data_IF_320389426823
#
_entry.id   IF_320389426823
#
_cell.length_a   1.000
_cell.length_b   1.000
_cell.length_c   1.000
_cell.angle_alpha   90.00
_cell.angle_beta   90.00
_cell.angle_gamma   90.00
#
_symmetry.space_group_name_H-M   'P 1'
#
loop_
_entity.id
_entity.type
_entity.pdbx_description
1 polymer ?
#
# COMPACT_ATOMS: atom_id res chain seq x y z
N UNK A 1 -13.01 2.32 11.74
CA UNK A 1 -12.04 2.61 12.11
C UNK A 1 -11.18 3.43 11.74
N UNK A 2 -10.48 4.49 12.67
CA UNK A 2 -10.33 5.63 11.71
C UNK A 2 -8.82 5.39 11.42
N UNK A 3 -8.05 5.57 10.49
CA UNK A 3 -6.48 6.21 9.60
C UNK A 3 -5.95 6.25 10.92
N UNK A 4 -5.13 5.76 11.36
CA UNK A 4 -4.01 6.52 12.27
C UNK A 4 -2.83 7.34 11.79
N UNK A 5 -2.76 8.40 12.41
CA UNK A 5 -2.14 9.72 12.29
C UNK A 5 -0.56 9.57 12.72
N UNK A 6 0.05 9.95 11.46
CA UNK A 6 1.60 9.86 11.48
C UNK A 6 1.75 11.31 12.04
N UNK A 7 2.70 11.41 13.02
CA UNK A 7 3.39 11.95 14.07
C UNK A 7 4.86 12.92 13.33
N UNK A 8 5.55 11.65 13.15
CA UNK A 8 6.93 11.69 12.18
C UNK A 8 7.10 10.38 11.59
N UNK A 9 7.98 11.09 10.57
CA UNK A 9 8.61 9.75 9.76
C UNK A 9 9.80 9.85 10.10
N UNK A 10 10.20 8.65 10.85
CA UNK A 10 11.23 7.91 11.35
C UNK A 10 12.13 7.67 10.11
N UNK A 11 12.28 6.86 9.52
CA UNK A 11 12.80 6.29 8.19
C UNK A 11 12.04 6.37 6.93
N UNK A 12 12.24 7.04 5.81
CA UNK A 12 11.47 7.80 4.79
C UNK A 12 11.68 6.39 3.62
N UNK A 13 11.99 5.84 3.76
CA UNK A 13 12.91 4.63 2.23
C UNK A 13 13.03 3.33 3.13
N UNK A 14 12.86 2.43 2.94
CA UNK A 14 13.30 0.99 3.07
C UNK A 14 13.30 0.11 2.59
N UNK A 15 13.41 -1.39 2.75
CA UNK A 15 12.51 -2.49 2.42
C UNK A 15 11.82 -3.16 3.86
N UNK A 16 11.67 -4.05 3.03
CA UNK A 16 10.60 -5.34 4.08
C UNK A 16 11.17 -6.67 3.62
N UNK A 17 11.01 -7.70 4.50
CA UNK A 17 11.60 -9.06 4.16
C UNK A 17 10.46 -9.64 2.71
N UNK A 18 11.07 -10.34 2.12
CA UNK A 18 10.09 -11.22 1.04
C UNK A 18 9.12 -11.41 1.44
N UNK A 19 8.83 -12.27 3.48
CA UNK A 19 7.97 -12.77 3.83
C UNK A 19 6.66 -12.08 4.27
N UNK A 20 7.00 -11.16 4.69
CA UNK A 20 6.11 -10.05 4.69
C UNK A 20 5.62 -9.63 3.56
N UNK A 21 6.22 -8.62 2.03
CA UNK A 21 5.58 -8.98 1.09
C UNK A 21 4.49 -9.21 0.99
N UNK A 22 5.29 -10.91 0.80
CA UNK A 22 4.25 -12.18 0.27
C UNK A 22 2.58 -12.09 1.16
N UNK A 23 2.93 -11.99 2.70
CA UNK A 23 2.34 -11.80 3.68
C UNK A 23 1.02 -10.67 3.14
N UNK A 24 1.81 -9.83 2.75
CA UNK A 24 0.65 -8.41 2.78
C UNK A 24 -0.24 -8.31 1.41
N UNK A 25 1.10 -9.00 0.72
CA UNK A 25 0.08 -9.30 -1.06
C UNK A 25 -1.14 -10.04 -0.54
N UNK A 26 -0.94 -11.33 -0.11
CA UNK A 26 -1.95 -11.93 0.46
C UNK A 26 -2.87 -11.32 0.94
N UNK A 27 -2.76 -10.71 2.02
CA UNK A 27 -4.03 -10.09 3.05
C UNK A 27 -4.88 -9.13 1.84
N UNK A 28 -3.74 -8.36 1.12
CA UNK A 28 -4.86 -7.41 0.34
C UNK A 28 -5.88 -8.40 -0.45
N UNK A 29 -5.36 -9.23 -1.38
CA UNK A 29 -5.92 -10.13 -1.98
C UNK A 29 -7.10 -11.11 -1.82
N UNK A 30 -6.90 -11.25 -0.34
CA UNK A 30 -7.70 -12.01 -0.02
C UNK A 30 -9.43 -11.06 1.05
N UNK A 31 -8.77 -10.02 1.21
CA UNK A 31 -9.23 -9.13 1.96
C UNK A 31 -10.04 -7.45 1.43
N UNK A 32 -9.30 -7.23 0.14
CA UNK A 32 -9.68 -6.24 -0.63
C UNK A 32 -9.62 -6.36 -2.08
N UNK A 33 -8.88 -7.98 -2.38
CA UNK A 33 -9.37 -8.04 -3.83
C UNK A 33 -7.81 -8.11 -4.75
N UNK A 34 -8.11 -8.48 -5.77
CA UNK A 34 -6.90 -8.17 -6.83
C UNK A 34 -6.96 -6.69 -7.21
N UNK A 35 -5.30 -6.42 -7.98
CA UNK A 35 -5.21 -5.20 -8.11
C UNK A 35 -4.83 -4.05 -7.46
N UNK A 36 -4.06 -4.25 -6.22
CA UNK A 36 -3.49 -3.84 -4.73
C UNK A 36 -2.06 -4.46 -5.00
N UNK A 37 -1.25 -3.40 -4.68
CA UNK A 37 0.46 -3.89 -4.13
C UNK A 37 0.66 -2.93 -3.41
N UNK A 38 0.70 -3.29 -1.94
CA UNK A 38 2.19 -2.48 -1.01
C UNK A 38 3.09 -1.97 -1.53
N UNK A 39 3.72 -1.08 -1.21
CA UNK A 39 4.78 0.04 -1.96
C UNK A 39 4.86 0.56 -0.94
N UNK A 40 6.18 1.41 -1.00
CA UNK A 40 7.07 2.62 -0.51
C UNK A 40 6.83 2.05 0.92
N UNK A 41 7.58 1.31 1.92
CA UNK A 41 7.82 1.24 3.33
C UNK A 41 8.37 2.26 3.55
N UNK A 42 7.90 2.78 5.01
CA UNK A 42 8.18 3.67 5.72
C UNK A 42 8.10 3.72 7.33
N UNK A 43 9.00 3.50 8.21
CA UNK A 43 9.12 3.50 9.48
C UNK A 43 8.68 4.96 9.91
N UNK A 44 7.74 4.89 10.49
CA UNK A 44 6.63 6.51 11.21
C UNK A 44 6.70 6.11 12.78
N UNK A 45 6.51 7.02 13.23
CA UNK A 45 5.72 7.45 14.93
C UNK A 45 4.48 7.60 14.63
N UNK A 46 3.55 7.07 15.36
CA UNK A 46 2.19 7.13 15.20
C UNK A 46 1.81 8.32 16.29
N UNK A 47 0.72 9.34 16.55
CA UNK A 47 0.53 9.90 17.19
C UNK A 47 0.16 9.72 19.17
N UNK A 48 0.04 7.79 18.47
CA UNK A 48 0.01 7.35 19.95
C UNK A 48 1.28 7.15 20.67
N UNK A 49 2.40 7.31 19.76
CA UNK A 49 3.40 7.67 20.40
C UNK A 49 4.01 6.20 20.31
N UNK A 50 3.66 4.90 19.35
CA UNK A 50 4.15 3.57 18.90
C UNK A 50 4.70 3.96 17.66
N UNK A 51 5.69 2.90 17.20
CA UNK A 51 6.38 3.08 15.75
C UNK A 51 5.36 2.13 14.63
N UNK A 52 5.34 2.37 13.67
CA UNK A 52 4.43 1.63 12.89
C UNK A 52 5.15 1.63 11.58
N UNK A 53 5.24 0.43 11.03
CA UNK A 53 5.39 0.47 9.56
C UNK A 53 4.38 0.78 8.76
N UNK A 54 4.49 2.02 7.64
CA UNK A 54 3.76 2.01 7.12
C UNK A 54 3.74 2.15 5.51
N UNK A 55 2.70 1.57 5.02
CA UNK A 55 2.59 1.07 3.72
C UNK A 55 1.89 1.32 3.27
N UNK A 56 2.11 2.07 1.58
CA UNK A 56 1.14 2.81 0.74
C UNK A 56 0.40 1.41 -0.39
N UNK A 57 -0.99 1.60 -0.60
CA UNK A 57 -1.31 0.94 -1.72
C UNK A 57 -1.73 1.33 -3.41
N UNK A 58 -0.55 0.30 -4.33
CA UNK A 58 -0.62 0.85 -5.28
C UNK A 58 -1.80 0.31 -6.26
N UNK A 59 -2.96 0.49 -6.82
CA UNK A 59 -3.72 0.01 -7.94
C UNK A 59 -3.02 -0.22 -8.92
N UNK A 60 -3.07 -1.80 -9.27
CA UNK A 60 -2.15 -2.04 -10.18
C UNK A 60 -3.18 -3.25 -11.60
N UNK A 61 -2.48 -3.11 -12.08
CA UNK A 61 -3.52 -4.24 -13.45
C UNK A 61 -2.40 -4.79 -14.62
N UNK A 62 -2.72 -5.81 -15.22
CA UNK A 62 -2.20 -6.38 -16.63
C UNK A 62 -2.60 -5.57 -17.71
N UNK A 63 -1.63 -4.72 -18.16
CA UNK A 63 -2.01 -3.80 -19.93
C UNK A 63 -1.88 -4.93 -20.47
N UNK A 64 -2.30 -4.13 -21.74
CA UNK A 64 -2.35 -4.57 -23.12
C UNK A 64 -1.25 -5.84 -23.15
N UNK A 65 0.41 -5.56 -23.38
CA UNK A 65 1.72 -5.63 -23.62
C UNK A 65 1.85 -7.11 -22.35
N UNK A 66 1.39 -7.54 -21.74
CA UNK A 66 1.58 -8.24 -20.54
C UNK A 66 2.43 -8.07 -19.33
N UNK A 67 2.45 -6.50 -19.30
CA UNK A 67 3.06 -5.56 -18.72
C UNK A 67 2.24 -5.09 -17.22
N UNK A 68 2.90 -5.37 -16.16
CA UNK A 68 2.40 -4.48 -15.07
C UNK A 68 2.14 -3.14 -14.90
N UNK A 69 0.95 -2.30 -15.37
CA UNK A 69 0.73 -0.92 -15.23
C UNK A 69 0.47 -0.69 -13.49
N UNK A 70 0.13 0.58 -12.73
CA UNK A 70 0.02 1.12 -11.97
C UNK A 70 -0.75 2.39 -12.47
N UNK A 71 -2.01 2.30 -11.58
CA UNK A 71 -3.03 3.81 -11.96
C UNK A 71 -2.46 5.07 -10.62
N UNK A 72 -2.01 4.16 -9.57
CA UNK A 72 -1.12 5.27 -8.49
C UNK A 72 -1.68 4.80 -6.83
N UNK A 73 -1.24 5.79 -6.01
CA UNK A 73 -1.45 5.20 -5.26
C UNK A 73 -2.84 5.61 -3.91
N UNK A 74 -3.94 4.53 -3.54
CA UNK A 74 -5.20 4.85 -3.54
C UNK A 74 -5.39 4.27 -1.97
N UNK A 75 -4.65 3.62 -1.11
CA UNK A 75 -4.70 3.03 0.16
C UNK A 75 -3.43 3.36 1.02
N UNK A 76 -3.25 3.18 2.36
CA UNK A 76 -2.06 2.72 3.07
C UNK A 76 -2.15 1.75 4.50
N UNK A 77 -1.47 0.89 4.55
CA UNK A 77 -1.33 0.07 5.56
C UNK A 77 -0.42 0.40 6.99
N UNK A 78 -0.91 0.19 7.83
CA UNK A 78 0.40 0.35 8.81
C UNK A 78 0.35 -0.97 9.83
N UNK A 79 1.68 -1.33 10.36
CA UNK A 79 1.92 -2.35 10.53
C UNK A 79 2.75 -2.51 11.95
N UNK A 80 2.50 -3.13 12.96
CA UNK A 80 2.86 -3.09 14.23
C UNK A 80 4.61 -3.82 13.50
N UNK A 81 5.61 -3.06 13.60
CA UNK A 81 7.19 -3.55 13.48
C UNK A 81 7.46 -4.81 14.51
N UNK A 82 7.52 -4.74 15.80
CA UNK A 82 7.78 -6.23 16.35
C UNK A 82 6.88 -7.69 16.25
N UNK A 83 5.11 -7.13 15.95
CA UNK A 83 4.67 -8.20 16.09
C UNK A 83 3.87 -8.60 14.49
N UNK A 84 4.29 -7.75 13.37
CA UNK A 84 3.95 -7.91 12.33
C UNK A 84 2.13 -8.06 12.01
N UNK A 85 1.30 -7.46 13.13
CA UNK A 85 -0.22 -7.03 12.88
C UNK A 85 -0.06 -6.06 12.12
N UNK A 86 -1.47 -6.37 11.19
CA UNK A 86 -1.95 -4.93 11.30
C UNK A 86 -2.83 -4.39 12.18
N UNK A 87 -2.16 -3.08 12.05
CA UNK A 87 -2.63 -2.22 12.74
C UNK A 87 -3.96 -1.55 12.15
N UNK A 88 -3.80 -0.85 11.04
CA UNK A 88 -4.67 -0.69 9.82
C UNK A 88 -4.69 -1.05 8.46
N UNK A 89 -5.69 -1.04 7.80
CA UNK A 89 -5.76 -1.05 6.56
C UNK A 89 -6.54 -0.08 5.63
N UNK A 90 -6.48 0.42 4.56
CA UNK A 90 -7.47 1.49 4.15
C UNK A 90 -8.79 0.32 3.29
N UNK A 91 -10.01 0.64 4.28
CA UNK A 91 -11.62 -0.06 3.88
C UNK A 91 -11.11 0.04 2.28
N UNK A 92 -11.75 -1.18 1.95
CA UNK A 92 -12.16 -1.19 0.34
C UNK A 92 -13.00 -0.43 -0.28
N UNK A 93 -14.10 0.28 0.37
CA UNK A 93 -14.78 1.26 -0.23
C UNK A 93 -14.06 2.89 -0.61
N UNK A 94 -13.13 2.36 0.49
CA UNK A 94 -11.95 4.11 0.58
C UNK A 94 -11.54 3.73 -0.76
N UNK A 95 -10.83 2.72 -1.33
CA UNK A 95 -9.72 2.32 -2.20
C UNK A 95 -10.48 2.34 -3.42
N UNK A 96 -11.64 2.30 -3.83
CA UNK A 96 -12.32 1.83 -4.74
C UNK A 96 -13.25 3.18 -5.49
N UNK A 97 -13.30 3.91 -4.11
CA UNK A 97 -13.72 5.55 -4.26
C UNK A 97 -12.42 6.62 -4.62
N UNK A 98 -11.32 6.25 -4.11
CA UNK A 98 -10.14 7.16 -4.72
C UNK A 98 -9.39 6.57 -6.08
N UNK A 99 -9.62 5.40 -6.11
CA UNK A 99 -9.61 4.54 -7.87
C UNK A 99 -10.11 5.65 -8.67
N UNK A 100 -11.63 6.01 -8.40
CA UNK A 100 -12.55 6.80 -8.81
C UNK A 100 -12.54 7.97 -9.48
N UNK A 101 -11.50 8.55 -8.37
CA UNK A 101 -10.92 9.80 -7.66
C UNK A 101 -9.81 10.23 -9.12
N UNK A 102 -9.03 9.04 -9.13
CA UNK A 102 -7.53 9.12 -10.03
C UNK A 102 -8.12 8.81 -11.69
N UNK A 103 -9.43 7.81 -11.82
CA UNK A 103 -9.66 8.18 -13.04
C UNK A 103 -10.23 9.29 -13.70
N UNK A 104 -10.71 9.77 -13.03
CA UNK A 104 -11.56 11.45 -13.20
C UNK A 104 -10.94 11.99 -12.84
N UNK A 105 -9.69 12.16 -12.65
CA UNK A 105 -8.45 13.32 -12.88
C UNK A 105 -7.78 13.37 -13.63
N UNK A 106 -7.89 12.36 -14.97
CA UNK A 106 -7.21 11.76 -16.20
C UNK A 106 -5.73 12.02 -16.17
N UNK A 107 -5.05 11.04 -14.77
CA UNK A 107 -4.02 10.62 -14.67
C UNK A 107 -4.07 9.24 -15.68
N UNK A 108 -3.19 8.93 -16.25
CA UNK A 108 -3.14 8.10 -16.94
C UNK A 108 -2.27 6.86 -16.22
N UNK A 109 -2.32 5.57 -16.35
CA UNK A 109 -1.59 4.70 -15.96
C UNK A 109 -0.33 4.43 -16.26
N UNK A 110 0.42 4.47 -15.15
CA UNK A 110 2.07 3.58 -15.78
C UNK A 110 2.66 2.85 -15.68
N UNK A 111 4.03 2.24 -17.00
CA UNK A 111 4.47 0.75 -16.08
C UNK A 111 5.37 1.20 -14.97
N UNK A 112 4.82 -0.09 -14.75
CA UNK A 112 5.68 -0.35 -12.76
C UNK A 112 7.10 -1.36 -12.96
N UNK A 113 8.68 -0.99 -12.76
CA UNK A 113 9.26 -1.63 -12.70
C UNK A 113 9.31 -3.00 -12.07
N UNK A 114 9.25 -4.76 -13.59
CA UNK A 114 9.31 -5.47 -13.28
C UNK A 114 10.52 -5.76 -11.93
N UNK A 115 9.69 -6.15 -10.71
CA UNK A 115 10.65 -6.32 -9.65
C UNK A 115 12.03 -7.00 -9.87
N UNK A 116 13.24 -6.66 -9.30
CA UNK A 116 14.18 -7.73 -10.12
C UNK A 116 13.75 -8.84 -8.44
N UNK A 117 13.16 -10.29 -9.70
CA UNK A 117 13.44 -11.53 -8.55
C UNK A 117 14.84 -11.79 -9.22
#
# INVERSE_FOLDING_TARGET
>A
MDSPQVKKVIEKEGEISDELDYALMNYLLRNRGSGYTPCQPQLVELETGKEAIKMSIDNTFIGKNNELMGLGIVGKIFIDPDSFDIIYATPKEELEKNIQKLEKSGVKPQKRPKGKY
#
